data_IF_619500769736
#
_entry.id   IF_619500769736
#
_cell.length_a   1.000
_cell.length_b   1.000
_cell.length_c   1.000
_cell.angle_alpha   90.00
_cell.angle_beta   90.00
_cell.angle_gamma   90.00
#
_symmetry.space_group_name_H-M   'P 1'
#
loop_
_entity.id
_entity.type
_entity.pdbx_description
1 polymer ?
#
# COMPACT_ATOMS: atom_id res chain seq x y z
N UNK A 1 36.88 6.56 -26.79
CA UNK A 1 35.58 5.55 -26.78
C UNK A 1 35.16 5.60 -24.56
N UNK A 2 34.23 6.12 -24.68
CA UNK A 2 33.20 6.52 -23.27
C UNK A 2 31.40 6.00 -23.62
N UNK A 3 31.08 4.73 -23.58
CA UNK A 3 29.80 4.47 -23.34
C UNK A 3 29.15 4.81 -22.10
N UNK A 4 28.13 5.76 -21.91
CA UNK A 4 27.36 6.09 -20.76
C UNK A 4 26.69 4.80 -21.38
N UNK A 5 25.90 3.84 -20.07
CA UNK A 5 24.53 3.16 -20.07
C UNK A 5 23.68 4.29 -20.02
N UNK A 6 22.78 4.39 -20.71
CA UNK A 6 21.22 4.87 -20.50
C UNK A 6 20.83 3.79 -20.12
N UNK A 7 20.47 3.32 -18.79
CA UNK A 7 19.33 2.51 -18.26
C UNK A 7 18.28 2.72 -17.67
N UNK A 8 18.04 4.19 -17.25
CA UNK A 8 16.96 4.64 -16.97
C UNK A 8 16.13 4.93 -17.89
N UNK A 9 15.60 4.38 -19.12
CA UNK A 9 14.57 4.83 -20.01
C UNK A 9 13.36 3.71 -19.45
N UNK A 10 12.33 4.42 -19.33
CA UNK A 10 10.71 3.81 -19.23
C UNK A 10 10.71 3.14 -18.41
N UNK A 11 10.36 3.57 -17.13
CA UNK A 11 9.34 3.09 -16.17
C UNK A 11 8.56 3.15 -16.87
N UNK A 12 7.13 2.08 -16.71
CA UNK A 12 5.94 2.39 -17.60
C UNK A 12 4.91 3.36 -16.66
N UNK A 13 4.87 4.30 -16.84
CA UNK A 13 3.36 5.03 -16.09
C UNK A 13 2.41 4.44 -16.19
N UNK A 14 1.92 3.53 -15.86
CA UNK A 14 1.05 3.01 -15.06
C UNK A 14 -0.30 4.21 -15.22
N UNK A 15 -1.48 3.85 -16.23
CA UNK A 15 -2.18 4.65 -16.16
C UNK A 15 -2.98 5.13 -15.17
N UNK A 16 -2.70 6.42 -14.47
CA UNK A 16 -3.18 6.63 -12.99
C UNK A 16 -4.86 7.12 -13.50
N UNK A 17 -5.59 5.97 -13.36
CA UNK A 17 -6.95 6.22 -13.00
C UNK A 17 -6.91 7.21 -12.45
N UNK A 18 -7.94 8.74 -12.89
CA UNK A 18 -7.89 9.27 -12.12
C UNK A 18 -8.63 9.37 -10.96
N UNK A 19 -8.02 9.42 -9.79
CA UNK A 19 -8.68 9.44 -8.34
C UNK A 19 -8.88 10.77 -7.88
N UNK A 20 -10.27 10.77 -8.01
CA UNK A 20 -10.73 12.06 -7.30
C UNK A 20 -10.07 12.19 -6.09
N UNK A 21 -9.61 13.87 -6.38
CA UNK A 21 -8.67 14.14 -5.04
C UNK A 21 -9.12 13.93 -3.83
N UNK A 22 -8.20 13.70 -2.74
CA UNK A 22 -8.76 13.47 -1.41
C UNK A 22 -9.10 14.83 -1.19
N UNK A 23 -10.70 15.27 0.13
CA UNK A 23 -10.98 16.04 0.63
C UNK A 23 -9.59 16.27 1.78
N UNK A 24 -9.60 18.07 2.03
CA UNK A 24 -8.96 17.61 3.63
C UNK A 24 -9.19 17.75 4.50
N UNK A 25 -10.45 16.87 5.11
CA UNK A 25 -10.96 16.43 5.96
C UNK A 25 -11.45 15.09 5.90
N UNK A 26 -11.29 14.30 4.87
CA UNK A 26 -11.56 12.75 4.29
C UNK A 26 -10.97 11.99 4.97
N UNK A 27 -11.47 10.74 5.65
CA UNK A 27 -11.46 10.06 6.97
C UNK A 27 -10.09 8.58 6.13
N UNK A 28 -9.17 8.73 6.08
CA UNK A 28 -8.02 7.97 5.29
C UNK A 28 -9.00 6.39 4.57
N UNK A 29 -9.46 5.85 6.00
CA UNK A 29 -10.14 4.97 5.30
C UNK A 29 -11.03 4.92 4.24
N UNK A 30 -11.33 6.08 4.25
CA UNK A 30 -12.75 6.54 3.02
C UNK A 30 -11.55 6.27 1.53
N UNK A 31 -10.20 7.30 1.55
CA UNK A 31 -9.46 6.99 0.51
C UNK A 31 -9.42 5.76 0.06
N UNK A 32 -8.66 4.96 0.85
CA UNK A 32 -8.29 3.63 1.06
C UNK A 32 -9.35 2.69 0.58
N UNK A 33 -10.86 2.92 0.75
CA UNK A 33 -11.54 2.42 0.23
C UNK A 33 -11.76 2.42 -1.09
N UNK A 34 -12.09 3.79 -1.69
CA UNK A 34 -12.11 4.40 -3.08
C UNK A 34 -10.83 4.00 -3.71
N UNK A 35 -9.74 3.76 -3.32
CA UNK A 35 -8.29 3.36 -3.96
C UNK A 35 -9.05 1.63 -4.25
N UNK A 36 -9.07 0.71 -3.45
CA UNK A 36 -9.45 -0.34 -3.42
C UNK A 36 -10.45 -0.92 -4.99
N UNK A 37 -11.69 -0.02 -4.42
CA UNK A 37 -12.47 -0.29 -5.40
C UNK A 37 -12.36 -0.07 -7.02
N UNK A 38 -11.77 1.35 -7.16
CA UNK A 38 -10.80 1.17 -7.77
C UNK A 38 -9.95 0.36 -8.83
N UNK A 39 -9.41 -0.43 -8.37
CA UNK A 39 -8.65 -1.90 -8.30
C UNK A 39 -9.34 -2.89 -8.48
N UNK A 40 -11.06 -3.27 -8.14
CA UNK A 40 -11.68 -4.40 -8.25
C UNK A 40 -11.35 -4.94 -6.93
N UNK A 41 -10.78 -4.34 -6.12
CA UNK A 41 -10.44 -4.97 -4.37
C UNK A 41 -11.52 -4.69 -3.42
N UNK A 42 -11.68 -5.91 -2.38
CA UNK A 42 -12.30 -5.94 -1.62
C UNK A 42 -12.37 -5.19 -0.35
N UNK A 43 -12.72 -4.58 0.36
CA UNK A 43 -12.02 -3.68 1.59
C UNK A 43 -12.34 -4.78 2.84
N UNK A 44 -11.56 -5.76 3.36
CA UNK A 44 -11.72 -6.82 4.09
C UNK A 44 -10.86 -5.84 5.73
N UNK A 45 -11.35 -6.88 6.48
CA UNK A 45 -10.61 -6.69 7.76
C UNK A 45 -9.64 -6.70 7.98
N UNK A 46 -8.78 -7.75 7.31
CA UNK A 46 -7.39 -8.15 7.32
C UNK A 46 -6.45 -6.40 6.69
N UNK A 47 -6.74 -6.01 5.47
CA UNK A 47 -6.23 -4.68 5.03
C UNK A 47 -6.96 -3.72 5.72
N UNK A 48 -7.88 -3.85 6.65
CA UNK A 48 -7.80 -2.51 7.68
C UNK A 48 -6.89 -2.44 8.48
N UNK A 49 -6.86 -3.81 8.87
CA UNK A 49 -5.59 -3.98 9.95
C UNK A 49 -3.81 -3.57 9.31
N UNK A 50 -3.69 -4.39 8.46
CA UNK A 50 -2.91 -3.63 7.47
C UNK A 50 -2.27 -2.17 7.55
N UNK A 51 -3.43 -1.33 7.13
CA UNK A 51 -3.35 0.03 6.98
C UNK A 51 -3.21 0.89 8.40
N UNK A 52 -4.10 0.26 9.30
CA UNK A 52 -3.62 0.74 11.05
C UNK A 52 -2.10 0.44 11.52
N UNK A 53 -1.74 -0.62 10.90
CA UNK A 53 -0.46 -1.04 11.67
C UNK A 53 0.76 -0.05 10.93
N UNK A 54 0.43 0.47 9.12
CA UNK A 54 1.32 0.69 8.52
C UNK A 54 1.19 2.22 8.62
N UNK A 55 -0.22 3.10 9.27
CA UNK A 55 0.03 4.39 9.63
C UNK A 55 0.68 4.66 11.02
N UNK A 56 0.85 3.55 11.96
CA UNK A 56 1.76 3.71 13.07
C UNK A 56 2.99 3.76 13.03
N UNK A 57 3.50 3.05 11.87
CA UNK A 57 5.12 3.12 11.16
C UNK A 57 5.48 4.60 11.60
N UNK A 58 6.94 4.60 12.52
CA UNK A 58 7.67 5.95 12.35
C UNK A 58 8.99 5.84 11.18
N UNK A 59 8.62 6.32 9.95
CA UNK A 59 9.88 6.43 9.19
C UNK A 59 9.60 5.43 8.63
N UNK A 60 10.92 4.83 7.67
CA UNK A 60 10.88 3.58 6.80
C UNK A 60 10.44 2.42 7.29
N UNK A 61 10.24 1.14 7.00
CA UNK A 61 9.69 0.52 7.08
C UNK A 61 9.78 -0.69 6.16
N UNK A 62 10.05 -2.32 6.59
CA UNK A 62 9.75 -3.43 5.43
C UNK A 62 8.74 -3.78 6.10
N UNK A 63 8.13 -4.60 4.94
CA UNK A 63 6.89 -5.49 4.58
C UNK A 63 6.99 -6.40 5.58
N UNK A 64 7.73 -7.23 6.01
CA UNK A 64 8.29 -7.91 7.28
C UNK A 64 7.82 -7.73 8.68
N UNK A 65 8.29 -6.11 9.05
CA UNK A 65 7.73 -5.97 9.92
C UNK A 65 6.47 -5.47 10.18
N UNK A 66 5.17 -5.22 9.34
CA UNK A 66 4.48 -5.74 9.51
C UNK A 66 3.39 -6.47 9.43
N UNK A 67 4.40 -7.87 9.37
CA UNK A 67 3.89 -9.37 9.70
C UNK A 67 4.13 -9.53 10.88
N UNK A 68 5.60 -9.06 11.16
CA UNK A 68 5.48 -9.63 12.70
C UNK A 68 4.75 -8.88 13.64
N UNK A 69 4.36 -7.76 13.21
CA UNK A 69 3.23 -6.81 14.51
C UNK A 69 2.10 -7.53 13.86
N UNK A 70 1.35 -7.54 13.37
CA UNK A 70 0.12 -7.98 12.92
C UNK A 70 0.43 -9.70 13.58
N UNK A 71 1.30 -10.22 13.20
CA UNK A 71 0.95 -11.87 14.12
C UNK A 71 1.37 -11.31 15.97
N UNK A 72 1.61 -10.72 15.91
CA UNK A 72 2.09 -10.41 17.56
C UNK A 72 0.76 -9.71 18.22
N UNK A 73 0.15 -9.19 17.87
CA UNK A 73 -1.41 -8.29 17.74
C UNK A 73 -2.36 -9.57 17.88
N UNK A 74 -2.32 -10.52 17.44
CA UNK A 74 -2.61 -12.44 17.64
C UNK A 74 -3.26 -12.37 15.93
N UNK A 75 -3.43 -10.97 15.23
CA UNK A 75 -3.89 -10.71 13.82
C UNK A 75 -3.88 -12.49 12.49
N UNK A 76 -4.90 -13.05 12.36
CA UNK A 76 -4.40 -13.64 11.72
C UNK A 76 -4.58 -13.31 10.19
N UNK A 77 -3.49 -12.13 9.55
CA UNK A 77 -3.31 -12.04 8.13
C UNK A 77 -1.96 -12.62 7.94
N UNK A 78 -2.38 -13.76 6.72
CA UNK A 78 -1.16 -13.86 5.93
C UNK A 78 0.14 -12.94 4.95
N UNK A 79 1.54 -13.25 5.52
CA UNK A 79 2.59 -12.83 4.57
C UNK A 79 2.08 -12.09 3.18
N UNK A 80 1.97 -13.12 2.44
CA UNK A 80 0.67 -13.10 0.98
C UNK A 80 0.26 -11.46 0.36
N UNK A 81 -0.91 -11.96 2.15
CA UNK A 81 -2.16 -10.72 2.27
C UNK A 81 -1.61 -9.63 2.17
N UNK A 82 -0.47 -8.86 3.38
CA UNK A 82 0.75 -7.93 3.52
C UNK A 82 1.20 -7.07 2.08
N UNK A 83 1.92 -7.76 1.86
CA UNK A 83 2.30 -7.90 0.55
C UNK A 83 1.46 -7.19 -0.71
N UNK A 84 0.73 -8.08 -1.02
CA UNK A 84 -0.38 -7.63 -1.86
C UNK A 84 -1.53 -6.45 -1.86
N UNK A 85 -1.04 -6.35 -0.18
CA UNK A 85 -1.75 -4.49 0.23
C UNK A 85 -1.16 -3.60 -0.02
N UNK A 86 0.25 -3.82 0.62
CA UNK A 86 1.47 -2.59 0.45
C UNK A 86 1.64 -2.75 -1.43
#
# INVERSE_FOLDING_TARGET
MSETPRILASIPKSPVRAHKPALPYEPICAVFRRYLHGQKLKFTPERAMILDAALRKTGLFEADMLVADLKQLGHRVSRATVYRTL
#
